data_IF_691095206226
#
_entry.id   IF_691095206226
#
_cell.length_a   1.000
_cell.length_b   1.000
_cell.length_c   1.000
_cell.angle_alpha   90.00
_cell.angle_beta   90.00
_cell.angle_gamma   90.00
#
_symmetry.space_group_name_H-M   'P 1'
#
loop_
_entity.id
_entity.type
_entity.pdbx_description
1 polymer ?
#
# COMPACT_ATOMS: atom_id res chain seq x y z
N UNK A 1 220.38 -124.24 77.97
CA UNK A 1 219.95 -125.55 78.74
C UNK A 1 218.85 -126.35 77.48
N UNK A 2 218.90 -127.73 77.68
CA UNK A 2 218.42 -128.91 76.26
C UNK A 2 216.54 -128.37 76.20
N UNK A 3 216.06 -127.41 77.31
CA UNK A 3 214.49 -127.90 77.26
C UNK A 3 213.70 -127.84 75.59
N UNK A 4 213.61 -129.10 75.96
CA UNK A 4 212.52 -129.67 75.00
C UNK A 4 210.54 -129.33 75.16
N UNK A 5 210.61 -128.05 74.66
CA UNK A 5 209.48 -127.48 75.00
C UNK A 5 208.53 -128.22 73.92
N UNK A 6 207.56 -129.03 74.61
CA UNK A 6 206.97 -129.74 73.58
C UNK A 6 204.98 -128.81 73.32
N UNK A 7 205.02 -129.39 71.79
CA UNK A 7 203.86 -128.46 71.69
C UNK A 7 202.16 -129.72 71.80
N UNK A 8 201.57 -129.02 72.21
CA UNK A 8 200.74 -130.06 72.78
C UNK A 8 199.10 -129.37 71.55
N UNK A 9 199.26 -128.64 70.89
CA UNK A 9 198.23 -128.49 70.08
C UNK A 9 197.67 -129.03 68.66
N UNK A 10 198.93 -129.26 68.30
CA UNK A 10 199.51 -130.16 67.00
C UNK A 10 199.01 -131.56 67.54
N UNK A 11 199.36 -131.76 68.86
CA UNK A 11 199.14 -133.78 69.35
C UNK A 11 198.23 -133.69 69.19
N UNK A 12 196.66 -132.65 69.73
CA UNK A 12 195.58 -133.24 70.02
C UNK A 12 194.55 -133.08 68.41
N UNK A 13 195.27 -132.30 67.43
CA UNK A 13 194.28 -132.33 66.22
C UNK A 13 194.82 -133.51 65.31
N UNK A 14 195.88 -133.78 65.09
CA UNK A 14 196.42 -134.71 63.81
C UNK A 14 195.94 -136.29 64.30
N UNK A 15 195.36 -136.27 65.59
CA UNK A 15 195.27 -137.81 65.96
C UNK A 15 193.65 -137.98 65.51
N UNK A 16 192.72 -136.67 64.85
CA UNK A 16 191.53 -136.93 64.57
C UNK A 16 192.03 -136.92 63.18
N UNK A 17 192.72 -136.42 62.42
CA UNK A 17 192.75 -136.08 60.65
C UNK A 17 193.01 -137.56 60.48
N UNK A 18 193.83 -138.64 61.20
CA UNK A 18 194.24 -139.76 60.73
C UNK A 18 192.51 -140.98 61.58
N UNK A 19 191.96 -140.17 61.73
CA UNK A 19 190.03 -141.07 61.25
C UNK A 19 190.34 -142.06 62.56
N UNK A 20 190.49 -141.50 63.77
CA UNK A 20 190.13 -141.88 65.23
C UNK A 20 188.42 -141.17 65.65
N UNK A 21 187.79 -141.67 66.14
CA UNK A 21 186.88 -141.34 66.21
C UNK A 21 186.61 -140.52 67.71
N UNK A 22 185.85 -139.40 68.05
CA UNK A 22 186.70 -138.48 69.20
C UNK A 22 187.17 -138.86 70.18
N UNK A 23 185.34 -139.96 70.78
CA UNK A 23 185.78 -140.71 72.61
C UNK A 23 187.46 -140.77 72.43
N UNK A 24 188.47 -141.62 71.53
CA UNK A 24 189.47 -141.93 71.51
C UNK A 24 190.48 -140.93 70.98
N UNK A 25 190.40 -139.78 70.43
CA UNK A 25 190.99 -138.68 70.31
C UNK A 25 191.51 -138.04 71.62
N UNK A 26 190.51 -137.59 72.22
CA UNK A 26 190.66 -136.74 73.67
C UNK A 26 190.92 -138.12 74.93
N UNK A 27 190.91 -139.09 74.76
CA UNK A 27 192.11 -139.90 75.75
C UNK A 27 193.07 -139.88 75.51
N UNK A 28 193.75 -140.13 74.16
CA UNK A 28 195.21 -140.27 74.15
C UNK A 28 195.75 -138.65 74.30
N UNK A 29 195.35 -137.67 73.99
CA UNK A 29 195.41 -136.52 74.45
C UNK A 29 195.71 -136.21 76.36
N UNK A 30 194.87 -136.48 76.76
CA UNK A 30 194.74 -136.86 78.42
C UNK A 30 196.22 -137.88 78.35
N UNK A 31 196.27 -138.67 78.17
CA UNK A 31 197.18 -139.65 78.77
C UNK A 31 198.71 -138.94 77.86
N UNK A 32 198.91 -137.61 76.89
CA UNK A 32 200.20 -137.30 76.46
C UNK A 32 200.23 -136.37 77.69
N UNK A 33 199.61 -135.57 78.74
CA UNK A 33 199.48 -134.75 78.99
C UNK A 33 199.99 -135.07 80.49
N UNK A 34 200.00 -136.41 80.65
CA UNK A 34 200.18 -137.27 82.43
C UNK A 34 201.64 -137.05 81.81
N UNK A 35 202.27 -137.49 80.85
CA UNK A 35 203.34 -138.09 80.49
C UNK A 35 204.72 -137.11 80.73
N UNK A 36 204.62 -136.10 80.95
CA UNK A 36 205.77 -134.78 81.00
C UNK A 36 205.18 -133.95 81.98
N UNK A 37 205.63 -134.17 83.67
CA UNK A 37 205.99 -133.57 84.59
C UNK A 37 206.60 -132.39 84.31
N UNK A 38 206.58 -130.96 84.92
CA UNK A 38 206.94 -129.63 84.52
C UNK A 38 208.21 -129.39 85.40
N UNK A 39 209.40 -128.91 85.39
CA UNK A 39 210.45 -128.26 86.20
C UNK A 39 210.84 -127.02 85.39
N UNK A 40 211.92 -126.89 85.57
CA UNK A 40 213.08 -125.67 85.99
C UNK A 40 214.25 -125.16 85.92
N UNK A 41 214.96 -124.08 86.62
CA UNK A 41 216.40 -123.53 86.74
C UNK A 41 217.33 -122.78 85.51
N UNK A 42 218.45 -122.11 85.81
CA UNK A 42 219.68 -121.79 86.62
C UNK A 42 220.02 -120.32 87.57
N UNK A 43 221.59 -120.43 86.91
CA UNK A 43 222.32 -119.45 87.92
C UNK A 43 223.92 -118.81 87.59
N UNK A 44 224.44 -117.55 88.00
CA UNK A 44 225.98 -117.42 88.97
C UNK A 44 227.05 -116.95 88.44
N UNK A 45 227.86 -115.42 88.17
CA UNK A 45 228.85 -115.06 88.80
C UNK A 45 229.72 -114.81 87.96
N UNK A 46 231.21 -114.89 88.44
CA UNK A 46 232.48 -114.13 88.51
C UNK A 46 233.34 -113.42 87.80
N UNK A 47 232.70 -113.40 85.96
CA UNK A 47 233.99 -112.59 85.32
C UNK A 47 234.52 -111.48 85.06
N UNK A 48 234.15 -110.85 85.33
CA UNK A 48 235.16 -109.59 86.45
C UNK A 48 235.37 -108.39 85.01
N UNK A 49 237.02 -108.38 85.28
CA UNK A 49 237.38 -106.90 85.15
C UNK A 49 238.34 -106.19 84.42
N UNK A 50 239.15 -106.92 83.41
CA UNK A 50 240.53 -106.76 82.84
C UNK A 50 240.90 -106.52 81.12
N UNK A 51 239.82 -107.44 80.49
CA UNK A 51 239.78 -107.25 79.33
C UNK A 51 238.27 -105.46 79.20
N UNK A 52 239.58 -104.54 79.50
CA UNK A 52 238.48 -103.62 80.06
C UNK A 52 239.08 -102.28 79.86
N UNK A 53 240.29 -102.38 78.99
CA UNK A 53 240.99 -101.36 78.98
C UNK A 53 241.77 -101.24 77.76
N UNK A 54 241.94 -102.15 76.73
CA UNK A 54 242.95 -102.37 75.70
C UNK A 54 241.26 -102.56 74.94
N UNK A 55 240.60 -103.44 75.24
CA UNK A 55 239.02 -103.21 74.55
C UNK A 55 238.29 -102.42 74.67
N UNK A 56 238.98 -101.28 75.42
CA UNK A 56 237.94 -99.96 75.65
C UNK A 56 238.84 -98.99 74.54
N UNK A 57 239.69 -99.53 73.85
CA UNK A 57 239.90 -98.59 72.87
C UNK A 57 239.62 -99.39 71.89
N UNK A 58 239.67 -100.75 71.55
CA UNK A 58 238.83 -101.31 70.41
C UNK A 58 237.39 -101.01 69.98
N UNK A 59 236.90 -100.84 71.12
CA UNK A 59 235.53 -100.50 71.17
C UNK A 59 235.24 -99.09 71.47
N UNK A 60 236.51 -98.24 71.43
CA UNK A 60 236.31 -96.89 71.11
C UNK A 60 236.33 -96.78 69.58
N UNK A 61 237.25 -97.79 68.90
CA UNK A 61 236.90 -97.22 67.40
C UNK A 61 235.89 -98.62 67.24
N UNK A 62 235.28 -99.38 67.52
CA UNK A 62 233.93 -100.03 67.57
C UNK A 62 232.55 -99.20 67.33
N UNK A 63 232.72 -98.05 68.60
CA UNK A 63 231.58 -97.42 69.48
C UNK A 63 231.60 -96.46 67.90
N UNK A 64 232.91 -95.79 67.43
CA UNK A 64 232.75 -94.82 66.34
C UNK A 64 231.98 -95.62 64.95
N UNK A 65 232.84 -97.16 64.90
CA UNK A 65 231.72 -97.88 63.53
C UNK A 65 230.37 -98.10 64.19
N UNK A 66 230.17 -98.40 65.23
CA UNK A 66 228.69 -98.44 65.85
C UNK A 66 227.73 -97.26 65.39
N UNK A 67 228.56 -95.77 65.80
CA UNK A 67 228.16 -94.51 65.68
C UNK A 67 227.95 -93.83 64.58
N UNK A 68 228.65 -95.15 63.28
CA UNK A 68 228.57 -94.86 61.49
C UNK A 68 227.31 -95.13 61.36
N UNK A 69 227.66 -96.67 61.64
CA UNK A 69 226.19 -97.38 61.37
C UNK A 69 225.10 -96.72 61.95
N UNK A 70 225.33 -96.47 63.04
CA UNK A 70 223.80 -95.28 63.60
C UNK A 70 223.41 -94.15 62.77
N UNK A 71 224.82 -93.68 62.54
CA UNK A 71 224.04 -92.02 61.40
C UNK A 71 223.91 -92.93 60.39
N UNK A 72 224.56 -94.15 59.34
CA UNK A 72 223.97 -94.47 58.03
C UNK A 72 221.99 -94.90 58.49
N UNK A 73 222.20 -95.72 59.38
CA UNK A 73 220.66 -95.90 59.67
C UNK A 73 219.35 -94.64 60.19
N UNK A 74 219.78 -93.72 60.64
CA UNK A 74 219.48 -92.69 61.03
C UNK A 74 219.33 -91.44 59.54
N UNK A 75 220.20 -91.89 58.73
CA UNK A 75 220.54 -91.06 57.22
C UNK A 75 218.97 -91.89 56.40
N UNK A 76 219.63 -93.41 56.04
CA UNK A 76 217.61 -94.09 55.66
C UNK A 76 216.36 -94.04 56.40
N UNK A 77 215.97 -93.77 57.74
CA UNK A 77 214.45 -93.68 58.45
C UNK A 77 214.34 -92.28 57.99
N UNK A 78 215.58 -91.22 57.96
CA UNK A 78 215.11 -89.70 57.54
C UNK A 78 215.08 -89.53 56.09
N UNK A 79 215.01 -90.61 55.32
CA UNK A 79 214.58 -91.00 54.28
C UNK A 79 213.55 -91.72 53.61
N UNK A 80 213.14 -92.29 54.57
CA UNK A 80 212.00 -93.03 54.12
C UNK A 80 210.65 -92.46 54.66
N UNK A 81 211.24 -91.42 55.57
CA UNK A 81 210.23 -89.92 56.76
C UNK A 81 210.29 -89.39 55.41
N UNK A 82 211.32 -88.68 54.50
CA UNK A 82 211.03 -88.06 53.76
C UNK A 82 209.82 -88.19 52.32
N UNK A 83 210.15 -89.68 51.91
CA UNK A 83 208.97 -90.22 51.46
C UNK A 83 207.57 -90.11 51.92
N UNK A 84 207.60 -90.67 52.93
CA UNK A 84 206.40 -90.81 53.74
C UNK A 84 205.61 -89.46 53.01
N UNK A 85 206.24 -88.36 53.98
CA UNK A 85 205.73 -87.07 54.12
C UNK A 85 205.96 -86.66 52.79
N UNK A 86 205.86 -86.97 51.65
CA UNK A 86 205.96 -86.41 50.24
C UNK A 86 204.34 -87.37 49.65
N UNK A 87 204.84 -88.65 50.17
CA UNK A 87 203.26 -89.59 49.99
C UNK A 87 201.62 -88.82 50.67
N UNK A 88 202.16 -88.52 51.51
CA UNK A 88 200.57 -87.73 52.46
C UNK A 88 200.46 -86.32 52.01
N UNK A 89 201.07 -85.94 51.58
CA UNK A 89 201.21 -84.14 50.53
C UNK A 89 200.58 -84.86 49.26
N UNK A 90 200.37 -85.72 48.67
CA UNK A 90 199.88 -85.87 46.95
C UNK A 90 198.34 -86.26 47.54
N UNK A 91 197.87 -87.12 48.14
CA UNK A 91 196.89 -87.47 48.80
C UNK A 91 196.08 -86.29 49.72
N UNK A 92 196.75 -85.49 50.74
CA UNK A 92 196.51 -84.24 50.79
C UNK A 92 195.95 -83.35 49.16
N UNK A 93 196.68 -83.34 48.68
CA UNK A 93 196.54 -82.35 47.29
C UNK A 93 195.00 -83.11 46.71
N UNK A 94 195.08 -84.26 46.63
CA UNK A 94 194.00 -84.81 45.27
C UNK A 94 192.99 -84.94 46.32
N UNK A 95 192.67 -85.06 47.30
CA UNK A 95 191.05 -84.38 48.51
C UNK A 95 191.20 -83.12 48.51
N UNK A 96 192.06 -82.04 48.41
CA UNK A 96 191.53 -81.17 48.11
C UNK A 96 191.08 -80.26 46.70
N UNK A 97 192.04 -80.73 45.74
CA UNK A 97 191.46 -80.99 44.18
C UNK A 97 189.71 -81.64 44.56
N UNK A 98 189.48 -82.53 44.71
CA UNK A 98 188.25 -83.24 44.73
C UNK A 98 187.09 -82.91 45.26
N UNK A 99 187.53 -82.02 46.45
CA UNK A 99 186.60 -80.95 47.52
C UNK A 99 186.14 -80.08 46.78
N UNK A 100 186.43 -79.65 46.28
CA UNK A 100 186.78 -78.04 45.05
C UNK A 100 186.04 -78.68 43.68
N UNK A 101 186.12 -79.54 43.66
CA UNK A 101 185.64 -79.97 42.10
C UNK A 101 183.83 -80.00 42.71
N UNK A 102 183.57 -80.85 43.85
CA UNK A 102 182.20 -81.29 44.35
C UNK A 102 181.20 -80.05 44.88
N UNK A 103 182.30 -78.80 45.26
CA UNK A 103 182.00 -77.60 46.22
C UNK A 103 181.18 -76.67 45.31
N UNK A 104 182.17 -76.55 43.61
CA UNK A 104 181.77 -75.97 42.23
C UNK A 104 180.24 -75.96 42.10
N UNK A 105 180.19 -77.69 41.82
CA UNK A 105 179.09 -78.57 41.34
C UNK A 105 177.69 -78.44 41.85
N UNK A 106 177.88 -78.24 43.05
CA UNK A 106 176.83 -78.26 44.40
C UNK A 106 176.36 -76.94 44.23
N UNK A 107 177.28 -75.48 44.04
CA UNK A 107 176.90 -74.28 43.97
C UNK A 107 176.38 -73.98 42.97
N UNK A 108 177.07 -74.61 41.55
CA UNK A 108 176.72 -74.19 40.41
C UNK A 108 174.47 -74.98 40.27
N UNK A 109 174.99 -76.53 40.86
CA UNK A 109 173.72 -76.63 40.57
C UNK A 109 172.29 -76.26 42.00
N UNK A 110 173.08 -75.72 42.84
CA UNK A 110 172.03 -74.38 43.39
C UNK A 110 171.58 -73.17 42.51
N UNK A 111 172.34 -72.76 42.07
CA UNK A 111 172.29 -71.20 41.53
C UNK A 111 171.31 -71.61 40.26
N UNK A 112 171.46 -72.55 39.55
CA UNK A 112 170.91 -72.91 38.26
C UNK A 112 169.11 -73.39 39.07
N UNK A 113 169.05 -74.50 40.13
CA UNK A 113 167.73 -74.61 41.12
C UNK A 113 167.24 -73.25 41.10
N UNK A 114 167.66 -72.15 41.77
CA UNK A 114 167.35 -70.51 42.24
C UNK A 114 166.99 -69.96 41.04
N UNK A 115 167.79 -69.94 39.90
CA UNK A 115 167.38 -69.09 38.63
C UNK A 115 166.09 -69.86 38.18
N UNK A 116 165.77 -71.14 38.23
CA UNK A 116 164.46 -72.02 37.18
C UNK A 116 163.28 -71.26 38.42
N UNK A 117 164.13 -71.80 39.52
CA UNK A 117 162.87 -71.33 40.52
C UNK A 117 162.14 -70.12 40.19
N UNK A 118 163.36 -68.90 40.11
CA UNK A 118 162.96 -67.40 39.94
C UNK A 118 162.40 -67.19 38.92
N UNK A 119 162.36 -67.98 37.48
CA UNK A 119 161.90 -68.18 36.35
C UNK A 119 160.06 -68.14 36.59
N UNK A 120 159.80 -69.57 37.16
CA UNK A 120 158.62 -69.96 37.14
C UNK A 120 157.64 -69.14 38.57
N UNK A 121 157.95 -68.92 39.12
CA UNK A 121 157.34 -67.81 40.49
C UNK A 121 157.20 -66.48 39.37
N UNK A 122 158.16 -66.12 38.66
CA UNK A 122 157.50 -65.06 37.69
C UNK A 122 157.19 -65.39 36.42
N UNK A 123 157.09 -66.32 36.33
CA UNK A 123 155.56 -66.49 35.24
C UNK A 123 154.48 -66.57 35.69
N UNK A 124 153.96 -67.27 36.41
CA UNK A 124 152.95 -67.17 37.21
C UNK A 124 151.99 -66.48 38.09
N UNK A 125 153.46 -65.56 38.54
CA UNK A 125 152.61 -63.94 38.62
C UNK A 125 152.46 -63.48 37.31
N UNK A 126 153.24 -63.19 36.41
CA UNK A 126 152.61 -62.85 35.12
C UNK A 126 151.26 -63.34 34.90
N UNK A 127 150.78 -64.85 35.12
CA UNK A 127 150.14 -65.57 34.92
C UNK A 127 148.50 -64.40 35.26
N UNK A 128 148.75 -64.84 36.74
CA UNK A 128 147.87 -64.35 37.64
C UNK A 128 147.63 -63.03 37.22
N UNK A 129 148.44 -62.07 37.29
CA UNK A 129 148.76 -60.70 37.33
C UNK A 129 147.56 -60.21 36.04
N UNK A 130 147.54 -61.22 34.90
CA UNK A 130 146.97 -61.22 33.46
C UNK A 130 145.95 -61.62 33.48
N UNK A 131 145.36 -62.50 34.20
CA UNK A 131 143.88 -62.92 34.78
C UNK A 131 143.09 -61.68 35.58
N UNK A 132 144.21 -61.46 35.99
CA UNK A 132 143.04 -60.32 37.78
C UNK A 132 142.60 -59.63 36.36
N UNK A 133 143.84 -59.05 35.35
CA UNK A 133 143.15 -57.70 34.65
C UNK A 133 142.45 -58.35 33.61
N UNK A 134 142.22 -59.08 32.91
CA UNK A 134 141.15 -59.88 32.17
C UNK A 134 139.79 -59.70 32.67
N UNK A 135 139.66 -60.52 34.34
CA UNK A 135 138.35 -60.30 35.35
C UNK A 135 138.07 -59.08 35.36
N UNK A 136 139.12 -58.07 35.97
CA UNK A 136 138.67 -56.40 36.11
C UNK A 136 138.20 -55.70 34.67
N UNK A 137 138.76 -56.19 33.28
CA UNK A 137 138.18 -55.65 32.38
C UNK A 137 136.92 -55.99 32.10
N UNK A 138 136.56 -57.54 31.88
CA UNK A 138 135.35 -58.03 31.81
C UNK A 138 134.27 -57.48 33.07
N UNK A 139 134.46 -57.17 34.08
CA UNK A 139 133.62 -56.81 35.19
C UNK A 139 133.56 -55.20 34.98
N UNK A 140 134.55 -54.71 34.13
CA UNK A 140 133.96 -52.99 33.53
C UNK A 140 133.78 -52.73 32.83
N UNK A 141 133.51 -53.89 31.64
CA UNK A 141 132.62 -53.95 30.64
C UNK A 141 131.12 -54.41 31.05
N UNK A 142 130.79 -55.15 31.34
CA UNK A 142 129.88 -55.65 32.17
C UNK A 142 128.65 -54.71 33.00
N UNK A 143 129.70 -54.20 33.59
CA UNK A 143 128.78 -53.03 34.35
C UNK A 143 128.91 -51.38 33.58
N UNK A 144 129.60 -51.91 32.22
CA UNK A 144 129.29 -50.07 31.54
C UNK A 144 128.16 -50.75 31.04
N UNK A 145 127.65 -51.99 29.96
CA UNK A 145 126.90 -52.38 29.56
C UNK A 145 125.55 -52.41 30.13
N UNK A 146 125.48 -52.99 31.50
CA UNK A 146 124.40 -52.85 32.09
C UNK A 146 123.87 -51.67 32.70
N UNK A 147 124.57 -50.53 32.71
CA UNK A 147 124.42 -49.04 33.07
C UNK A 147 124.00 -48.36 31.60
N UNK A 148 124.42 -48.80 30.60
CA UNK A 148 123.89 -48.26 29.40
C UNK A 148 122.42 -49.00 29.27
N UNK A 149 122.07 -50.04 29.06
CA UNK A 149 120.97 -50.57 29.27
C UNK A 149 120.11 -50.10 29.96
N UNK A 150 120.27 -50.18 31.38
CA UNK A 150 119.24 -49.51 32.96
C UNK A 150 118.85 -47.86 31.84
N UNK A 151 120.08 -46.98 31.67
CA UNK A 151 119.78 -45.84 30.97
C UNK A 151 119.00 -46.00 29.99
N UNK A 152 118.90 -46.55 28.81
CA UNK A 152 118.01 -46.76 27.81
C UNK A 152 116.63 -47.29 27.98
N UNK A 153 116.46 -48.33 28.88
CA UNK A 153 115.17 -48.77 29.39
C UNK A 153 114.26 -47.30 30.40
N UNK A 154 115.58 -46.61 31.42
CA UNK A 154 114.99 -44.98 31.87
C UNK A 154 114.15 -44.27 31.14
N UNK A 155 115.20 -44.08 29.91
CA UNK A 155 115.29 -43.04 28.80
C UNK A 155 113.53 -43.47 27.89
N UNK A 156 113.53 -44.60 27.21
CA UNK A 156 112.72 -44.88 26.78
C UNK A 156 111.25 -45.16 27.84
N UNK A 157 111.51 -45.35 28.71
CA UNK A 157 109.98 -45.52 29.83
C UNK A 157 109.64 -44.00 30.31
N UNK A 158 110.06 -43.62 30.11
CA UNK A 158 110.03 -41.70 30.56
C UNK A 158 109.76 -41.41 29.35
N UNK A 159 110.40 -41.67 27.79
CA UNK A 159 109.65 -41.15 26.68
C UNK A 159 107.86 -41.34 26.14
N UNK A 160 108.11 -42.76 26.20
CA UNK A 160 106.98 -43.57 26.28
C UNK A 160 105.64 -42.69 27.26
N UNK A 161 106.26 -43.05 28.40
CA UNK A 161 105.44 -41.54 29.71
C UNK A 161 105.13 -40.83 28.90
N UNK A 162 105.69 -39.69 28.35
CA UNK A 162 105.92 -38.33 27.83
C UNK A 162 104.77 -38.79 26.68
N UNK A 163 104.80 -39.49 25.89
CA UNK A 163 103.71 -40.07 24.86
C UNK A 163 102.48 -40.10 25.15
N UNK A 164 102.00 -40.87 26.07
CA UNK A 164 101.05 -41.28 26.83
C UNK A 164 99.73 -40.24 27.62
N UNK A 165 101.31 -39.41 28.08
CA UNK A 165 99.98 -37.96 29.08
C UNK A 165 100.05 -36.70 27.85
N UNK A 166 100.73 -37.27 26.76
CA UNK A 166 100.68 -36.25 25.72
C UNK A 166 98.74 -36.54 25.10
N UNK A 167 99.26 -37.69 24.72
CA UNK A 167 97.57 -37.97 23.98
C UNK A 167 96.44 -38.75 24.82
N UNK A 168 96.62 -38.98 26.20
CA UNK A 168 95.95 -38.21 27.08
C UNK A 168 95.07 -36.77 27.39
N UNK A 169 95.91 -35.68 27.09
CA UNK A 169 95.92 -34.66 27.00
C UNK A 169 95.36 -34.09 25.97
N UNK A 170 95.62 -34.55 24.80
CA UNK A 170 94.99 -34.30 23.26
C UNK A 170 93.99 -35.17 23.16
N UNK A 171 93.02 -36.15 24.12
CA UNK A 171 92.26 -36.89 24.09
C UNK A 171 91.18 -36.19 24.64
N UNK A 172 91.41 -35.56 26.30
CA UNK A 172 90.63 -34.63 26.94
C UNK A 172 90.19 -33.15 25.94
N UNK A 173 91.75 -32.66 25.93
CA UNK A 173 91.35 -30.96 24.79
C UNK A 173 90.69 -31.32 23.47
N UNK A 174 90.28 -32.90 22.93
CA UNK A 174 89.87 -32.47 21.83
C UNK A 174 88.00 -32.82 22.53
N UNK A 175 87.70 -33.64 23.25
CA UNK A 175 86.36 -34.35 24.17
C UNK A 175 86.50 -32.79 24.70
N UNK A 176 86.80 -32.21 25.33
CA UNK A 176 85.89 -30.70 25.62
C UNK A 176 85.88 -29.44 24.39
N UNK A 177 86.42 -29.67 23.02
CA UNK A 177 86.37 -29.23 22.30
C UNK A 177 85.08 -29.54 21.87
N UNK A 178 84.70 -30.66 21.58
CA UNK A 178 83.49 -31.59 20.99
C UNK A 178 82.28 -30.78 21.81
N UNK A 179 82.58 -31.46 23.14
CA UNK A 179 81.06 -30.89 24.02
C UNK A 179 81.10 -29.80 24.01
N UNK A 180 82.02 -28.70 23.73
CA UNK A 180 81.98 -27.01 23.77
C UNK A 180 81.12 -26.59 22.73
N UNK A 181 81.91 -27.10 21.17
CA UNK A 181 80.66 -27.30 20.05
C UNK A 181 79.49 -27.35 20.39
N UNK A 182 78.81 -28.69 20.79
CA UNK A 182 77.68 -29.05 20.68
C UNK A 182 76.98 -28.70 21.27
N UNK A 183 77.53 -28.00 22.68
CA UNK A 183 76.74 -26.93 23.54
C UNK A 183 76.32 -25.54 22.65
N UNK A 184 77.27 -25.22 21.90
CA UNK A 184 77.31 -24.27 21.07
C UNK A 184 76.34 -24.13 19.89
N UNK A 185 75.77 -25.50 19.33
CA UNK A 185 75.07 -25.63 18.17
C UNK A 185 73.99 -25.67 18.70
N UNK A 186 73.40 -26.72 20.03
CA UNK A 186 72.48 -26.89 20.55
C UNK A 186 71.77 -25.21 21.19
N UNK A 187 72.58 -24.82 21.34
CA UNK A 187 72.03 -23.35 22.05
C UNK A 187 71.65 -22.15 20.82
N UNK A 188 72.60 -22.53 20.31
CA UNK A 188 72.19 -22.01 18.17
C UNK A 188 70.69 -22.58 18.07
N UNK A 189 70.34 -23.46 18.01
CA UNK A 189 69.47 -24.41 17.73
C UNK A 189 68.39 -23.88 18.21
N UNK A 190 68.23 -23.98 19.53
CA UNK A 190 67.35 -23.40 20.95
C UNK A 190 66.75 -22.03 20.58
N UNK A 191 68.18 -21.31 20.14
CA UNK A 191 67.58 -19.78 20.41
C UNK A 191 67.19 -19.87 18.63
N UNK A 192 67.25 -20.33 17.97
CA UNK A 192 66.41 -20.08 16.47
C UNK A 192 65.14 -20.69 16.47
N UNK A 193 64.83 -22.11 17.07
CA UNK A 193 63.61 -22.11 17.38
C UNK A 193 62.71 -21.57 18.17
N UNK A 194 63.48 -21.05 19.07
CA UNK A 194 62.90 -19.83 20.05
C UNK A 194 62.00 -18.24 19.43
N UNK A 195 62.76 -17.80 18.35
CA UNK A 195 63.20 -16.58 17.76
C UNK A 195 62.30 -16.94 16.64
N UNK A 196 62.21 -17.99 15.66
CA UNK A 196 61.16 -18.24 14.59
C UNK A 196 59.75 -18.44 15.29
N UNK A 197 59.52 -19.06 16.42
CA UNK A 197 58.56 -19.44 17.38
C UNK A 197 57.68 -18.17 17.85
N UNK A 198 58.21 -17.28 17.86
CA UNK A 198 58.06 -15.58 18.67
C UNK A 198 57.47 -15.27 17.47
N UNK A 199 58.38 -15.28 15.97
CA UNK A 199 58.10 -14.46 14.98
C UNK A 199 56.68 -15.06 14.21
N UNK A 200 56.43 -16.42 14.11
CA UNK A 200 55.24 -17.27 13.68
C UNK A 200 54.13 -16.68 14.78
N UNK A 201 53.93 -16.23 15.86
CA UNK A 201 53.16 -16.02 16.86
C UNK A 201 52.88 -14.93 16.61
N UNK A 202 53.78 -13.85 16.41
CA UNK A 202 53.43 -12.40 15.98
C UNK A 202 52.45 -12.12 14.97
N UNK A 203 53.13 -13.11 14.44
CA UNK A 203 52.79 -13.00 12.64
C UNK A 203 51.36 -13.27 12.64
N UNK A 204 50.72 -14.35 12.51
CA UNK A 204 49.37 -14.98 13.30
C UNK A 204 48.59 -13.99 14.20
N UNK A 205 49.09 -13.39 15.08
CA UNK A 205 48.40 -12.56 15.90
C UNK A 205 48.14 -10.96 14.80
N UNK A 206 49.19 -10.62 14.23
CA UNK A 206 48.87 -9.64 13.28
C UNK A 206 48.06 -9.94 12.03
N UNK A 207 47.76 -11.20 11.92
CA UNK A 207 46.71 -11.78 11.18
C UNK A 207 45.55 -11.68 11.81
N UNK A 208 45.11 -12.24 12.48
CA UNK A 208 44.00 -12.36 13.33
C UNK A 208 43.43 -11.20 13.40
N UNK A 209 44.38 -10.25 14.55
CA UNK A 209 43.77 -8.65 14.53
C UNK A 209 43.46 -8.07 12.95
N UNK A 210 44.06 -8.33 12.01
CA UNK A 210 43.85 -7.87 11.08
C UNK A 210 42.48 -8.09 10.51
N UNK A 211 41.82 -9.39 10.21
CA UNK A 211 40.55 -10.24 10.06
C UNK A 211 39.76 -9.83 10.95
N UNK A 212 39.88 -9.69 12.28
CA UNK A 212 38.83 -8.77 13.18
C UNK A 212 38.43 -7.40 12.64
N UNK A 213 39.68 -6.53 12.46
CA UNK A 213 39.27 -5.33 11.56
C UNK A 213 38.49 -5.37 10.42
N UNK A 214 38.95 -6.11 9.55
CA UNK A 214 38.61 -6.22 8.14
C UNK A 214 37.07 -6.69 8.53
N UNK A 215 36.33 -7.53 9.66
CA UNK A 215 35.46 -8.08 9.45
C UNK A 215 34.19 -6.69 10.86
N UNK A 216 34.73 -6.13 11.38
CA UNK A 216 34.52 -5.10 11.81
C UNK A 216 34.26 -3.85 10.84
N UNK A 217 34.87 -3.75 9.71
CA UNK A 217 35.00 -2.75 9.01
C UNK A 217 34.48 -2.88 7.55
N UNK A 218 33.30 -4.54 7.82
CA UNK A 218 33.08 -4.75 6.79
C UNK A 218 30.91 -4.88 7.23
N UNK A 219 31.24 -5.34 8.64
CA UNK A 219 29.76 -4.99 9.47
C UNK A 219 29.14 -3.68 9.62
N UNK A 220 30.13 -2.86 9.84
CA UNK A 220 29.85 -1.40 10.00
C UNK A 220 29.13 -0.76 8.46
N UNK A 221 29.99 -0.87 7.46
CA UNK A 221 29.79 -0.97 6.22
C UNK A 221 28.02 -1.70 5.63
N UNK A 222 27.63 -2.46 6.27
CA UNK A 222 26.35 -3.44 5.94
C UNK A 222 25.76 -2.51 6.64
N UNK A 223 25.83 -2.32 7.91
CA UNK A 223 24.60 -1.88 8.66
C UNK A 223 24.62 -0.20 8.25
N UNK A 224 25.70 0.40 7.56
CA UNK A 224 25.09 1.63 6.84
C UNK A 224 24.39 1.63 5.14
N UNK A 225 24.77 0.41 4.88
CA UNK A 225 23.86 0.12 3.78
C UNK A 225 22.80 -0.43 3.67
N UNK A 226 22.06 -1.20 4.41
CA UNK A 226 21.11 -1.63 5.23
C UNK A 226 20.05 -0.53 5.88
N UNK A 227 20.40 0.61 6.35
CA UNK A 227 20.06 1.99 7.26
C UNK A 227 19.86 3.02 6.25
N UNK A 228 21.05 3.09 5.18
CA UNK A 228 20.50 4.18 3.64
C UNK A 228 19.37 3.25 2.63
N UNK A 229 19.63 1.98 2.81
CA UNK A 229 18.33 1.55 2.02
C UNK A 229 16.78 1.60 3.14
N UNK A 230 16.62 1.07 3.57
CA UNK A 230 15.73 1.49 4.62
C UNK A 230 14.96 2.74 4.66
N UNK A 231 16.21 3.88 4.93
CA UNK A 231 15.73 5.45 4.69
C UNK A 231 15.29 5.79 3.75
N UNK A 232 15.84 5.16 2.33
CA UNK A 232 15.02 5.46 0.94
C UNK A 232 14.09 4.78 0.66
N UNK A 233 13.58 3.74 1.30
CA UNK A 233 12.25 2.99 1.13
C UNK A 233 11.59 3.62 1.82
N UNK A 234 11.42 4.07 3.23
CA UNK A 234 10.72 5.09 3.88
C UNK A 234 10.37 6.44 3.43
N UNK A 235 11.48 6.84 2.40
CA UNK A 235 11.43 8.02 1.98
C UNK A 235 10.29 7.77 0.58
N UNK A 236 10.18 6.75 -0.20
CA UNK A 236 9.74 6.24 -1.25
C UNK A 236 8.39 5.86 -1.02
N UNK A 237 7.83 5.71 0.00
CA UNK A 237 6.34 5.19 0.59
C UNK A 237 5.97 6.49 0.74
N UNK A 238 6.89 7.32 1.96
CA UNK A 238 5.98 8.26 2.46
C UNK A 238 6.07 9.35 1.10
N UNK A 239 6.37 9.99 -0.10
CA UNK A 239 6.31 10.55 -1.56
C UNK A 239 5.03 9.77 -1.95
N UNK A 240 4.97 8.72 -2.26
CA UNK A 240 4.06 8.30 -2.97
C UNK A 240 2.90 7.97 -2.32
N UNK A 241 2.51 8.37 -0.71
CA UNK A 241 1.38 8.19 -0.35
C UNK A 241 1.32 9.81 -0.10
N UNK A 242 1.88 10.66 -0.34
CA UNK A 242 1.52 12.47 -1.05
C UNK A 242 0.81 12.57 -2.02
N UNK A 243 1.55 12.01 -3.08
CA UNK A 243 0.82 11.36 -4.63
C UNK A 243 -0.19 11.57 -4.60
N UNK A 244 -0.51 10.31 -4.52
CA UNK A 244 -1.77 9.03 -3.98
C UNK A 244 -2.95 10.35 -3.00
N UNK A 245 -2.44 10.95 -2.07
CA UNK A 245 -3.73 11.59 -1.14
C UNK A 245 -3.75 12.95 -2.12
N UNK A 246 -2.62 13.65 -3.30
CA UNK A 246 -2.86 14.88 -3.51
C UNK A 246 -3.54 14.29 -4.74
N UNK A 247 -3.36 13.38 -5.28
CA UNK A 247 -4.42 12.91 -6.60
C UNK A 247 -5.94 12.58 -6.50
N UNK A 248 -6.14 11.82 -5.44
CA UNK A 248 -7.83 12.06 -4.70
C UNK A 248 -8.29 12.99 -4.34
N UNK A 249 -7.56 13.95 -3.17
CA UNK A 249 -7.96 15.68 -3.29
C UNK A 249 -7.98 16.50 -4.77
N UNK A 250 -7.58 16.08 -5.65
CA UNK A 250 -7.68 17.01 -6.84
C UNK A 250 -8.71 16.24 -7.75
N UNK A 251 -8.86 15.00 -7.86
CA UNK A 251 -10.36 13.97 -8.27
C UNK A 251 -11.64 14.19 -7.58
N UNK A 252 -11.25 14.72 -6.25
CA UNK A 252 -12.61 15.04 -5.19
C UNK A 252 -12.97 16.46 -5.81
N UNK A 253 -12.21 17.51 -6.20
CA UNK A 253 -12.28 19.05 -6.04
C UNK A 253 -12.97 19.54 -7.47
N UNK A 254 -12.24 17.88 -8.67
CA UNK A 254 -12.87 18.25 -9.80
C UNK A 254 -14.23 17.28 -9.86
N UNK A 255 -14.73 16.73 -9.14
CA UNK A 255 -15.95 15.52 -9.04
C UNK A 255 -16.80 16.91 -8.23
N UNK A 256 -16.39 17.47 -7.39
CA UNK A 256 -17.61 18.56 -6.57
C UNK A 256 -17.84 19.66 -8.05
N UNK A 257 -16.58 20.15 -8.61
CA UNK A 257 -16.46 20.98 -9.70
C UNK A 257 -17.42 20.59 -10.57
N UNK A 258 -17.55 19.74 -10.77
CA UNK A 258 -18.61 18.91 -12.01
C UNK A 258 -20.22 19.12 -11.60
N UNK A 259 -20.42 18.85 -10.44
CA UNK A 259 -22.08 18.66 -9.93
C UNK A 259 -22.20 20.01 -9.68
N UNK A 260 -21.78 20.75 -8.96
CA UNK A 260 -21.70 22.38 -9.24
C UNK A 260 -21.88 22.72 -10.48
N UNK A 261 -21.50 22.42 -11.66
CA UNK A 261 -21.47 23.02 -12.90
C UNK A 261 -22.40 22.38 -13.65
N UNK A 262 -23.11 21.13 -13.24
CA UNK A 262 -24.33 20.00 -13.50
C UNK A 262 -25.32 21.38 -12.80
N UNK A 263 -25.76 21.24 -11.53
CA UNK A 263 -26.63 21.92 -11.03
C UNK A 263 -27.05 23.03 -11.79
N UNK A 264 -26.11 24.33 -11.31
CA UNK A 264 -26.47 25.07 -12.22
C UNK A 264 -26.69 25.38 -13.82
N UNK A 265 -26.80 24.18 -14.77
CA UNK A 265 -27.03 23.85 -16.17
C UNK A 265 -28.63 23.27 -15.56
N UNK A 266 -28.84 22.93 -15.19
CA UNK A 266 -30.28 21.88 -14.81
C UNK A 266 -31.06 23.24 -13.64
N UNK A 267 -31.18 24.13 -13.52
CA UNK A 267 -31.69 25.33 -12.78
C UNK A 267 -31.77 26.31 -13.59
N UNK A 268 -30.58 26.65 -14.23
CA UNK A 268 -30.84 27.42 -15.54
C UNK A 268 -31.69 27.04 -16.66
N UNK A 269 -31.62 25.69 -17.20
CA UNK A 269 -32.38 25.26 -18.28
C UNK A 269 -33.93 24.92 -17.70
N UNK A 270 -34.25 24.52 -15.91
CA UNK A 270 -35.80 24.60 -15.50
C UNK A 270 -36.32 26.07 -15.43
N UNK A 271 -35.19 26.92 -15.00
CA UNK A 271 -36.06 28.17 -15.51
C UNK A 271 -35.94 28.92 -16.55
N UNK A 272 -35.58 28.35 -17.72
CA UNK A 272 -35.84 28.69 -19.15
C UNK A 272 -37.24 28.15 -19.65
N UNK A 273 -37.40 26.77 -19.03
CA UNK A 273 -38.68 25.77 -19.41
C UNK A 273 -40.12 26.95 -18.67
N UNK A 274 -39.85 27.32 -16.94
CA UNK A 274 -40.59 28.13 -16.67
C UNK A 274 -41.09 29.62 -17.32
N UNK A 275 -40.16 30.43 -17.63
CA UNK A 275 -40.18 31.31 -18.30
C UNK A 275 -41.51 31.18 -19.79
N UNK A 276 -40.54 29.96 -20.59
CA UNK A 276 -41.13 29.73 -21.40
C UNK A 276 -42.61 29.52 -21.54
N UNK A 277 -43.04 28.38 -20.05
CA UNK A 277 -44.02 28.29 -19.99
C UNK A 277 -45.02 29.36 -19.33
N UNK A 278 -44.90 30.49 -18.91
CA UNK A 278 -45.50 32.03 -18.38
C UNK A 278 -45.52 32.71 -19.69
N UNK A 279 -44.36 32.37 -20.63
CA UNK A 279 -44.77 33.51 -21.79
C UNK A 279 -45.69 32.96 -22.61
N UNK A 280 -46.09 31.47 -22.80
CA UNK A 280 -46.80 31.00 -23.75
C UNK A 280 -48.31 30.89 -22.72
N UNK A 281 -48.49 31.12 -21.68
CA UNK A 281 -49.50 31.35 -20.75
C UNK A 281 -49.90 32.43 -21.00
N UNK A 282 -49.30 33.97 -21.10
CA UNK A 282 -49.42 35.42 -21.17
C UNK A 282 -49.92 35.11 -22.58
N UNK A 283 -49.20 34.85 -23.80
CA UNK A 283 -49.71 34.70 -25.23
C UNK A 283 -51.19 34.32 -25.44
N UNK A 284 -51.31 33.46 -24.72
CA UNK A 284 -52.91 32.71 -25.02
C UNK A 284 -53.83 33.37 -24.25
N UNK A 285 -53.65 34.08 -23.27
CA UNK A 285 -54.87 34.66 -22.32
C UNK A 285 -54.86 35.72 -23.19
N UNK A 286 -53.35 36.65 -23.51
CA UNK A 286 -53.87 37.72 -24.82
C UNK A 286 -54.58 37.14 -25.99
N UNK A 287 -54.36 35.91 -26.80
CA UNK A 287 -55.07 36.06 -27.73
C UNK A 287 -56.64 35.49 -27.36
N UNK A 288 -56.87 34.56 -26.29
CA UNK A 288 -58.55 34.17 -26.00
C UNK A 288 -58.86 35.54 -25.46
N UNK A 289 -58.37 36.85 -24.82
CA UNK A 289 -58.94 38.38 -24.76
C UNK A 289 -59.41 38.92 -25.80
N UNK A 290 -58.67 38.56 -27.00
CA UNK A 290 -58.52 39.26 -28.18
C UNK A 290 -60.08 38.79 -29.61
N UNK A 291 -59.88 37.14 -28.91
CA UNK A 291 -61.20 36.36 -29.44
C UNK A 291 -62.61 36.92 -28.29
N UNK A 292 -62.26 37.08 -27.19
CA UNK A 292 -63.63 37.37 -26.77
C UNK A 292 -64.06 38.87 -27.11
N UNK A 293 -62.93 39.58 -26.92
CA UNK A 293 -63.29 41.53 -27.60
C UNK A 293 -63.79 41.19 -28.92
N UNK A 294 -63.63 40.21 -30.30
CA UNK A 294 -63.75 40.02 -31.30
C UNK A 294 -64.86 39.50 -31.72
N UNK A 295 -65.27 38.92 -30.50
CA UNK A 295 -66.94 38.14 -30.56
C UNK A 295 -67.66 39.21 -29.75
N UNK A 296 -67.39 39.76 -29.06
CA UNK A 296 -68.15 40.86 -28.17
C UNK A 296 -68.84 42.40 -29.59
N UNK A 297 -67.90 42.80 -29.82
CA UNK A 297 -67.99 43.43 -31.11
C UNK A 297 -68.91 42.91 -32.21
N UNK A 298 -68.78 41.94 -32.53
CA UNK A 298 -69.89 41.41 -33.60
C UNK A 298 -70.68 41.05 -33.13
N UNK A 299 -70.78 40.73 -31.70
CA UNK A 299 -72.51 40.93 -31.34
C UNK A 299 -73.73 42.06 -30.80
N UNK A 300 -72.43 42.88 -30.58
CA UNK A 300 -72.66 44.18 -30.70
C UNK A 300 -73.34 44.75 -32.36
N UNK A 301 -72.60 44.68 -33.26
CA UNK A 301 -72.71 45.23 -34.39
C UNK A 301 -73.65 43.98 -35.34
N UNK A 302 -73.99 42.89 -34.45
CA UNK A 302 -75.42 42.02 -35.07
C UNK A 302 -76.79 42.47 -34.76
N UNK A 303 -76.72 43.08 -33.24
CA UNK A 303 -77.75 43.34 -32.58
C UNK A 303 -78.03 44.83 -33.09
N UNK A 304 -77.20 45.56 -33.32
CA UNK A 304 -77.25 47.32 -33.77
C UNK A 304 -78.34 46.98 -35.34
N UNK A 305 -77.46 45.90 -35.93
CA UNK A 305 -77.74 45.93 -37.41
C UNK A 305 -79.18 45.15 -37.17
N UNK A 306 -80.00 44.22 -36.35
CA UNK A 306 -81.14 43.46 -35.85
C UNK A 306 -81.88 44.89 -35.85
N UNK A 307 -81.76 45.97 -34.84
CA UNK A 307 -82.62 46.83 -34.61
C UNK A 307 -83.03 47.77 -35.53
N UNK A 308 -81.79 47.69 -36.25
CA UNK A 308 -81.93 48.92 -37.77
C UNK A 308 -83.25 48.04 -38.35
N UNK A 309 -82.86 46.66 -38.51
CA UNK A 309 -83.88 45.94 -39.02
C UNK A 309 -85.42 45.88 -38.69
N UNK A 310 -85.51 45.94 -37.39
CA UNK A 310 -86.84 46.17 -36.82
C UNK A 310 -87.46 46.87 -36.99
N UNK A 311 -86.56 48.22 -36.53
CA UNK A 311 -87.18 49.94 -36.84
C UNK A 311 -87.80 50.29 -38.03
N UNK A 312 -86.76 49.88 -39.34
CA UNK A 312 -87.54 49.68 -40.76
C UNK A 312 -88.44 49.06 -41.31
N UNK A 313 -88.37 47.93 -40.61
CA UNK A 313 -89.92 46.84 -40.39
C UNK A 313 -90.86 47.98 -40.04
N UNK A 314 -90.83 48.44 -38.33
CA UNK A 314 -91.74 49.33 -37.66
C UNK A 314 -92.39 50.19 -38.49
N UNK A 315 -91.30 50.86 -39.19
CA UNK A 315 -91.46 52.22 -39.99
C UNK A 315 -92.34 51.69 -41.32
N UNK A 316 -92.06 50.55 -41.89
CA UNK A 316 -92.57 50.20 -42.79
C UNK A 316 -94.04 49.38 -42.97
N UNK A 317 -94.57 49.46 -41.44
CA UNK A 317 -96.10 48.65 -41.44
C UNK A 317 -96.24 50.09 -40.99
N UNK A 318 -95.65 51.26 -40.52
CA UNK A 318 -96.75 52.52 -40.14
C UNK A 318 -96.67 53.49 -41.11
N UNK A 319 -96.24 53.70 -41.86
CA UNK A 319 -96.12 53.77 -43.20
C UNK A 319 -97.63 53.28 -44.21
N UNK A 320 -97.34 51.98 -44.12
CA UNK A 320 -98.52 50.61 -44.95
C UNK A 320 -100.02 51.05 -43.63
N UNK A 321 -100.08 51.37 -42.61
CA UNK A 321 -101.03 51.82 -41.93
C UNK A 321 -101.43 52.98 -42.09
N UNK A 322 -101.16 54.17 -42.36
CA UNK A 322 -101.24 55.58 -42.28
C UNK A 322 -101.66 55.48 -43.89
N UNK A 323 -101.32 54.68 -44.90
CA UNK A 323 -101.61 54.94 -46.56
C UNK A 323 -102.92 54.06 -46.46
N UNK A 324 -103.54 53.21 -45.55
CA UNK A 324 -104.59 52.16 -45.51
C UNK A 324 -105.29 53.21 -45.23
N UNK A 325 -104.79 54.28 -44.03
CA UNK A 325 -105.87 55.30 -43.50
C UNK A 325 -106.15 56.23 -44.24
N UNK A 326 -105.43 56.38 -44.71
CA UNK A 326 -105.09 57.68 -45.97
C UNK A 326 -106.68 57.09 -46.89
N UNK A 327 -106.66 55.98 -47.20
CA UNK A 327 -107.11 55.25 -48.51
C UNK A 327 -108.64 55.60 -47.95
N UNK A 328 -108.48 54.62 -46.88
CA UNK A 328 -109.94 54.37 -46.68
C UNK A 328 -110.70 55.91 -46.09
N UNK A 329 -110.03 56.86 -45.77
CA UNK A 329 -110.48 57.74 -45.48
C UNK A 329 -110.86 58.79 -46.24
N UNK A 330 -110.01 58.68 -47.66
CA UNK A 330 -110.37 58.95 -49.24
C UNK A 330 -111.72 58.22 -50.05
N UNK A 331 -111.84 56.96 -49.29
CA UNK A 331 -112.91 55.79 -50.35
C UNK A 331 -114.22 56.47 -48.97
N UNK A 332 -113.94 56.78 -47.78
CA UNK A 332 -115.50 57.33 -47.23
C UNK A 332 -115.66 58.77 -47.51
N UNK A 333 -114.70 59.14 -47.79
CA UNK A 333 -115.33 61.01 -48.08
C UNK A 333 -115.82 60.78 -49.40
N UNK A 334 -114.94 59.92 -50.61
CA UNK A 334 -115.79 59.90 -51.58
C UNK A 334 -117.29 59.01 -51.71
N UNK A 335 -117.31 58.34 -50.69
CA UNK A 335 -118.81 57.61 -50.60
C UNK A 335 -119.79 58.78 -49.87
N UNK A 336 -119.68 59.36 -48.69
CA UNK A 336 -119.99 60.66 -48.37
C UNK A 336 -120.75 61.82 -49.39
N UNK A 337 -119.64 61.99 -50.32
CA UNK A 337 -119.87 62.92 -51.49
C UNK A 337 -120.57 62.37 -52.63
N UNK A 338 -120.38 60.96 -52.35
CA UNK A 338 -121.92 60.20 -53.44
C UNK A 338 -122.86 59.64 -52.64
N UNK A 339 -123.34 59.71 -51.35
CA UNK A 339 -124.13 60.15 -50.45
C UNK A 339 -125.13 61.13 -50.78
N UNK A 340 -124.52 62.07 -50.39
CA UNK A 340 -124.71 64.09 -50.26
C UNK A 340 -125.54 64.29 -51.57
N UNK A 341 -124.37 63.77 -52.91
CA UNK A 341 -125.35 64.34 -54.18
C UNK A 341 -126.29 63.37 -54.47
N UNK A 342 -126.13 62.08 -54.15
CA UNK A 342 -127.89 61.35 -54.12
C UNK A 342 -129.06 62.15 -53.12
N UNK A 343 -128.48 62.70 -52.02
CA UNK A 343 -129.34 63.31 -51.17
C UNK A 343 -130.40 64.59 -51.93
N UNK A 344 -129.15 65.31 -52.42
CA UNK A 344 -129.05 66.36 -53.35
C UNK A 344 -130.07 66.04 -54.22
N UNK A 345 -129.75 65.11 -55.28
CA UNK A 345 -131.12 64.83 -56.59
C UNK A 345 -131.90 64.28 -55.12
N UNK A 346 -132.01 63.76 -54.50
CA UNK A 346 -133.70 63.18 -54.03
C UNK A 346 -134.53 64.43 -53.62
N UNK A 347 -133.46 65.18 -53.01
CA UNK A 347 -134.05 66.56 -52.75
C UNK A 347 -134.58 67.46 -53.65
N UNK A 348 -133.84 67.80 -55.02
CA UNK A 348 -134.20 68.29 -56.13
C UNK A 348 -135.51 67.39 -56.54
N UNK A 349 -134.95 66.03 -56.80
CA UNK A 349 -136.28 65.42 -57.48
C UNK A 349 -137.79 65.37 -56.47
N UNK A 350 -137.81 65.38 -55.37
CA UNK A 350 -138.96 65.74 -54.39
C UNK A 350 -139.43 66.98 -54.49
N UNK A 351 -138.48 67.78 -54.67
CA UNK A 351 -139.03 69.83 -54.97
C UNK A 351 -139.95 69.39 -55.74
N UNK A 352 -139.22 68.99 -57.22
CA UNK A 352 -140.06 69.16 -58.75
C UNK A 352 -141.34 68.32 -58.19
N UNK A 353 -141.43 66.84 -57.61
CA UNK A 353 -142.90 66.51 -57.55
C UNK A 353 -143.72 67.43 -56.88
N UNK A 354 -143.22 68.05 -55.92
CA UNK A 354 -143.50 69.12 -54.98
C UNK A 354 -144.51 70.35 -55.56
N UNK A 355 -143.84 70.52 -56.46
CA UNK A 355 -144.41 71.72 -57.65
C UNK A 355 -145.18 71.28 -58.44
N UNK A 356 -144.62 70.20 -58.73
CA UNK A 356 -145.72 69.56 -60.00
C UNK A 356 -147.35 68.84 -59.25
N UNK A 357 -147.06 68.58 -57.75
CA UNK A 357 -148.07 68.59 -57.07
C UNK A 357 -148.85 69.95 -56.89
N UNK A 358 -148.74 70.77 -56.69
CA UNK A 358 -149.04 72.31 -56.12
C UNK A 358 -149.77 72.89 -57.27
N UNK A 359 -149.04 72.75 -58.75
CA UNK A 359 -149.49 73.09 -59.69
C UNK A 359 -150.48 72.30 -60.37
N UNK A 360 -150.46 71.12 -59.92
CA UNK A 360 -151.65 70.21 -60.04
C UNK A 360 -153.40 70.64 -58.89
N UNK A 361 -152.41 70.91 -57.89
CA UNK A 361 -153.73 71.36 -56.92
C UNK A 361 -154.38 72.63 -57.25
N UNK A 362 -153.27 74.19 -57.87
CA UNK A 362 -153.62 74.97 -58.24
C UNK A 362 -154.76 74.76 -59.56
N UNK A 363 -154.32 73.82 -60.49
CA UNK A 363 -154.72 73.92 -61.87
C UNK A 363 -156.45 73.22 -61.77
N UNK A 364 -156.32 71.92 -60.12
CA UNK A 364 -157.82 71.95 -59.53
C UNK A 364 -158.33 72.93 -59.57
N UNK A 365 -157.99 73.66 -58.43
CA UNK A 365 -158.49 74.73 -57.62
C UNK A 365 -159.03 75.69 -58.89
N UNK A 366 -158.43 76.45 -59.65
CA UNK A 366 -158.85 77.27 -60.67
C UNK A 366 -160.02 76.29 -61.73
N UNK A 367 -159.83 74.90 -61.86
CA UNK A 367 -161.01 74.20 -62.57
C UNK A 367 -162.42 74.32 -62.01
N UNK A 368 -162.38 74.14 -60.78
CA UNK A 368 -163.26 74.65 -59.89
C UNK A 368 -163.97 75.74 -59.88
N UNK A 369 -162.96 76.65 -59.58
CA UNK A 369 -163.15 78.12 -59.52
C UNK A 369 -164.01 78.51 -60.84
N UNK A 370 -163.72 77.69 -62.16
CA UNK A 370 -164.21 78.28 -62.94
C UNK A 370 -165.83 77.66 -63.50
N UNK A 371 -165.40 76.52 -63.08
CA UNK A 371 -167.20 75.66 -62.88
C UNK A 371 -167.79 76.24 -62.02
N UNK A 372 -167.60 76.50 -61.02
CA UNK A 372 -168.16 77.10 -59.87
C UNK A 372 -168.78 78.45 -60.43
N UNK A 373 -167.80 79.22 -61.35
CA UNK A 373 -168.40 80.26 -62.49
C UNK A 373 -169.34 80.61 -63.05
N UNK A 374 -169.19 79.61 -63.58
CA UNK A 374 -170.14 78.90 -64.59
C UNK A 374 -171.97 78.15 -64.02
N UNK A 375 -171.65 77.23 -63.17
CA UNK A 375 -172.73 77.06 -62.19
C UNK A 375 -173.28 78.26 -61.71
N UNK A 376 -173.07 79.18 -60.84
CA UNK A 376 -172.97 80.50 -60.62
C UNK A 376 -173.82 81.37 -61.50
N UNK A 377 -173.36 81.69 -62.85
CA UNK A 377 -173.82 82.08 -64.06
C UNK A 377 -174.81 81.82 -64.80
N UNK A 378 -174.90 80.20 -64.68
CA UNK A 378 -176.50 79.44 -64.64
C UNK A 378 -177.60 79.84 -64.26
N UNK A 379 -177.53 79.63 -62.63
CA UNK A 379 -178.53 79.98 -61.68
C UNK A 379 -178.89 81.40 -61.63
N UNK A 380 -177.87 82.25 -61.74
CA UNK A 380 -178.36 83.43 -61.77
C UNK A 380 -179.06 83.88 -63.33
N UNK A 381 -179.01 83.43 -64.60
CA UNK A 381 -179.45 83.57 -65.71
C UNK A 381 -181.01 82.65 -65.82
N UNK A 382 -180.91 81.62 -64.96
CA UNK A 382 -182.23 80.88 -64.44
C UNK A 382 -183.32 81.06 -63.44
N UNK A 383 -182.38 82.14 -62.78
CA UNK A 383 -183.31 82.99 -61.58
C UNK A 383 -183.88 84.49 -62.93
N UNK A 384 -183.19 85.29 -63.49
CA UNK A 384 -183.90 86.15 -64.38
C UNK A 384 -184.74 85.75 -65.24
N UNK A 385 -184.65 84.62 -66.00
CA UNK A 385 -185.87 84.25 -66.99
C UNK A 385 -187.07 83.84 -66.14
N UNK A 386 -186.70 83.36 -64.96
CA UNK A 386 -188.33 83.17 -63.64
C UNK A 386 -188.64 84.62 -63.72
N UNK A 387 -187.63 85.68 -63.07
CA UNK A 387 -188.15 86.53 -62.76
C UNK A 387 -189.32 87.18 -63.52
N UNK A 388 -187.93 87.55 -65.31
CA UNK A 388 -189.06 87.94 -66.63
C UNK A 388 -190.54 87.06 -66.40
N UNK A 389 -190.57 85.95 -66.32
CA UNK A 389 -191.78 85.48 -66.26
C UNK A 389 -193.09 85.48 -65.11
N UNK A 390 -192.34 86.08 -64.37
CA UNK A 390 -192.63 86.38 -63.43
C UNK A 390 -193.78 88.01 -63.19
N UNK A 391 -192.76 88.44 -63.64
CA UNK A 391 -193.20 89.95 -64.32
C UNK A 391 -194.38 89.86 -65.09
N UNK A 392 -194.21 89.01 -66.53
CA UNK A 392 -195.05 89.16 -67.68
C UNK A 392 -195.75 88.28 -66.93
N UNK A 393 -196.45 86.95 -66.14
CA UNK A 393 -197.78 86.47 -65.86
C UNK A 393 -198.05 87.64 -64.49
N UNK A 394 -197.20 88.39 -64.01
CA UNK A 394 -198.60 89.57 -63.17
C UNK A 394 -198.89 90.71 -63.72
N UNK A 395 -198.43 91.05 -64.61
CA UNK A 395 -199.14 92.33 -65.54
C UNK A 395 -200.01 91.73 -66.39
N UNK A 396 -200.25 90.06 -66.95
CA UNK A 396 -201.32 89.80 -67.19
C UNK A 396 -202.23 89.35 -66.62
N UNK A 397 -202.05 89.67 -65.02
CA UNK A 397 -203.25 89.26 -64.23
C UNK A 397 -203.23 90.77 -63.89
N UNK A 398 -202.59 91.93 -63.88
CA UNK A 398 -203.24 93.04 -64.04
C UNK A 398 -204.03 93.33 -64.73
N UNK A 399 -203.82 93.73 -66.32
CA UNK A 399 -204.78 93.65 -66.99
C UNK A 399 -206.07 92.95 -66.73
N UNK A 400 -205.92 91.64 -66.63
CA UNK A 400 -207.14 90.91 -66.55
C UNK A 400 -207.99 91.18 -65.33
N UNK A 401 -207.24 91.66 -64.23
CA UNK A 401 -208.15 92.46 -62.87
C UNK A 401 -208.60 94.03 -63.20
N UNK A 402 -207.71 94.74 -64.36
CA UNK A 402 -208.15 95.86 -64.22
C UNK A 402 -209.19 96.10 -65.95
N UNK A 403 -209.52 94.96 -66.46
CA UNK A 403 -210.88 94.90 -67.09
C UNK A 403 -211.82 94.10 -66.17
N UNK A 404 -211.48 93.31 -65.49
CA UNK A 404 -212.74 93.18 -64.67
C UNK A 404 -213.12 94.39 -64.06
N UNK A 405 -212.37 95.14 -63.39
CA UNK A 405 -213.09 96.56 -62.35
C UNK A 405 -213.88 96.80 -63.56
N UNK A 406 -213.33 97.54 -64.54
CA UNK A 406 -213.94 98.62 -65.47
C UNK A 406 -215.38 97.70 -65.97
N UNK A 407 -215.41 95.96 -66.56
CA UNK A 407 -216.63 96.01 -66.32
C UNK A 407 -217.90 95.96 -65.31
N UNK A 408 -217.18 95.39 -64.17
CA UNK A 408 -218.46 95.83 -62.91
C UNK A 408 -218.69 97.38 -62.71
N UNK A 409 -217.97 98.26 -63.15
CA UNK A 409 -218.50 99.73 -63.04
C UNK A 409 -219.08 100.02 -64.18
N UNK A 410 -218.82 99.59 -65.28
CA UNK A 410 -220.10 100.28 -66.33
C UNK A 410 -221.45 99.18 -65.93
N UNK A 411 -221.45 97.96 -65.41
CA UNK A 411 -222.51 97.51 -65.08
C UNK A 411 -223.76 98.09 -64.25
N UNK A 412 -222.54 98.64 -63.03
CA UNK A 412 -223.47 99.53 -62.09
C UNK A 412 -224.13 100.64 -62.60
N UNK A 413 -223.13 101.29 -63.68
CA UNK A 413 -223.35 102.37 -63.93
C UNK A 413 -225.13 102.44 -64.64
N UNK A 414 -225.06 101.54 -65.97
CA UNK A 414 -225.91 100.55 -66.35
C UNK A 414 -226.93 100.30 -65.28
N UNK A 415 -226.80 99.88 -64.47
CA UNK A 415 -227.71 99.26 -63.24
C UNK A 415 -229.09 100.58 -62.59
N UNK A 416 -227.95 101.58 -62.10
CA UNK A 416 -228.40 102.69 -61.40
C UNK A 416 -229.09 103.58 -62.51
N UNK A 417 -228.58 103.72 -63.76
CA UNK A 417 -229.42 104.46 -64.54
C UNK A 417 -231.01 104.02 -64.63
N UNK A 418 -230.86 102.65 -64.73
CA UNK A 418 -232.34 101.42 -65.08
C UNK A 418 -233.48 102.13 -63.53
N UNK A 419 -232.48 101.58 -62.19
CA UNK A 419 -233.03 102.08 -61.08
C UNK A 419 -234.38 103.77 -60.50
N UNK A 420 -232.98 104.71 -61.86
CA UNK A 420 -233.71 105.57 -61.09
C UNK A 420 -234.58 106.16 -62.62
N UNK A 421 -234.47 105.78 -63.65
CA UNK A 421 -235.14 106.03 -64.75
C UNK A 421 -236.79 105.10 -64.09
N UNK A 422 -236.70 103.97 -63.86
CA UNK A 422 -237.76 103.49 -63.00
C UNK A 422 -238.58 104.17 -61.55
N UNK A 423 -237.64 104.87 -60.93
CA UNK A 423 -238.00 105.63 -59.70
C UNK A 423 -239.22 106.52 -60.47
N UNK A 424 -238.44 107.81 -61.17
CA UNK A 424 -239.08 109.14 -61.82
C UNK A 424 -239.72 108.90 -62.63
N UNK A 425 -240.21 107.85 -63.13
CA UNK A 425 -241.84 107.09 -63.81
C UNK A 425 -242.24 106.23 -62.76
N UNK A 426 -241.82 105.86 -61.57
CA UNK A 426 -242.89 105.52 -60.89
C UNK A 426 -243.54 107.02 -59.54
N UNK A 427 -243.02 107.81 -59.68
CA UNK A 427 -243.34 109.40 -59.05
C UNK A 427 -244.09 109.74 -60.03
N UNK A 428 -243.85 110.04 -61.22
CA UNK A 428 -244.95 110.60 -61.93
C UNK A 428 -246.15 109.91 -62.25
N UNK A 429 -246.47 108.70 -62.08
CA UNK A 429 -247.60 107.66 -62.58
C UNK A 429 -248.33 108.23 -60.94
N UNK A 430 -247.44 108.41 -59.85
CA UNK A 430 -247.76 108.92 -58.34
C UNK A 430 -248.66 110.06 -58.28
N UNK A 431 -247.85 111.20 -58.53
CA UNK A 431 -248.30 112.35 -59.42
C UNK A 431 -249.84 112.23 -59.94
N UNK A 432 -250.11 111.40 -61.45
CA UNK A 432 -251.08 111.36 -62.08
C UNK A 432 -252.22 110.87 -61.11
N UNK A 433 -251.93 109.91 -60.57
CA UNK A 433 -252.97 109.12 -59.92
C UNK A 433 -252.99 110.48 -58.28
N UNK A 434 -252.65 111.47 -58.00
CA UNK A 434 -253.05 111.77 -57.05
C UNK A 434 -254.11 112.75 -57.29
N UNK A 435 -253.50 113.85 -58.29
CA UNK A 435 -254.09 114.95 -59.25
C UNK A 435 -255.89 113.91 -59.46
N UNK A 436 -256.22 113.05 -60.20
CA UNK A 436 -257.17 112.18 -60.51
C UNK A 436 -258.48 111.73 -59.06
N UNK A 437 -256.97 111.21 -57.89
CA UNK A 437 -258.07 111.12 -56.76
C UNK A 437 -258.51 111.96 -55.95
N UNK A 438 -258.18 113.29 -56.11
CA UNK A 438 -258.43 114.75 -55.03
C UNK A 438 -259.69 114.97 -55.91
N UNK A 439 -259.49 115.07 -57.38
CA UNK A 439 -260.84 115.30 -58.34
C UNK A 439 -262.39 114.93 -57.45
N UNK A 440 -261.70 113.37 -57.85
CA UNK A 440 -262.84 112.70 -57.51
C UNK A 440 -263.54 112.76 -55.54
N UNK A 441 -262.37 113.10 -54.61
CA UNK A 441 -262.50 113.38 -53.50
C UNK A 441 -263.72 114.66 -53.16
N UNK A 442 -263.28 116.10 -54.18
CA UNK A 442 -263.87 116.91 -54.17
C UNK A 442 -265.15 116.75 -54.47
N UNK A 443 -265.59 116.26 -55.62
CA UNK A 443 -266.87 115.70 -55.99
C UNK A 443 -267.64 114.79 -55.06
N UNK A 444 -267.28 113.74 -54.26
CA UNK A 444 -267.78 113.37 -53.53
C UNK A 444 -268.46 113.64 -52.14
N UNK A 445 -267.75 114.61 -51.48
CA UNK A 445 -268.12 116.04 -50.39
C UNK A 445 -269.55 116.57 -50.89
N UNK A 446 -269.42 116.98 -51.87
CA UNK A 446 -270.39 117.97 -52.98
C UNK A 446 -271.95 117.16 -52.47
N UNK A 447 -271.90 115.54 -52.65
CA UNK A 447 -272.98 115.04 -52.29
C UNK A 447 -273.56 115.15 -50.88
N UNK A 448 -272.72 114.65 -50.07
CA UNK A 448 -273.13 114.47 -48.39
C UNK A 448 -273.46 115.82 -47.76
N UNK A 449 -273.20 117.11 -48.57
CA UNK A 449 -273.99 118.60 -48.21
C UNK A 449 -275.41 118.00 -48.03
N UNK A 450 -275.97 116.97 -48.81
CA UNK A 450 -277.12 117.34 -49.37
C UNK A 450 -278.12 116.08 -48.85
N UNK A 451 -277.61 114.58 -47.96
CA UNK A 451 -278.29 113.64 -47.43
C UNK A 451 -278.93 113.64 -46.16
N UNK A 452 -277.77 114.75 -45.04
CA UNK A 452 -278.13 114.10 -43.62
C UNK A 452 -279.17 115.67 -43.15
N UNK A 453 -279.45 116.58 -44.52
CA UNK A 453 -280.77 117.68 -44.18
C UNK A 453 -281.70 117.13 -44.68
N UNK A 454 -281.68 115.77 -45.33
CA UNK A 454 -282.89 114.95 -45.78
C UNK A 454 -283.75 113.70 -44.55
N UNK A 455 -282.97 113.23 -43.44
CA UNK A 455 -283.21 112.63 -42.19
C UNK A 455 -283.43 113.47 -40.93
N UNK A 456 -283.64 114.68 -40.68
CA UNK A 456 -285.31 115.48 -41.14
C UNK A 456 -286.31 114.38 -40.46
N UNK A 457 -286.75 115.35 -40.12
CA UNK A 457 -288.36 115.16 -39.58
C UNK A 457 -289.17 114.04 -39.10
N UNK A 458 -288.88 113.10 -39.69
CA UNK A 458 -289.79 111.54 -39.60
C UNK A 458 -289.54 111.55 -37.87
N UNK A 459 -288.51 111.49 -37.01
CA UNK A 459 -288.72 111.48 -35.87
C UNK A 459 -289.42 112.51 -35.01
N UNK A 460 -290.03 113.26 -35.42
CA UNK A 460 -290.53 114.51 -34.90
C UNK A 460 -291.88 114.15 -34.79
N UNK A 461 -292.26 113.51 -34.88
CA UNK A 461 -293.84 113.15 -35.83
C UNK A 461 -294.64 111.75 -34.33
N UNK A 462 -294.15 110.60 -34.48
CA UNK A 462 -293.84 109.02 -33.77
C UNK A 462 -294.37 109.38 -32.18
N UNK A 463 -292.88 109.85 -31.53
CA UNK A 463 -293.38 110.22 -30.10
C UNK A 463 -294.50 111.30 -29.46
N UNK A 464 -295.20 112.38 -30.23
CA UNK A 464 -296.56 113.34 -29.65
C UNK A 464 -297.60 112.06 -29.93
N UNK A 465 -297.53 111.00 -30.10
CA UNK A 465 -298.36 110.04 -30.08
C UNK A 465 -298.61 109.49 -28.72
N UNK A 466 -297.47 109.37 -28.12
CA UNK A 466 -297.28 108.62 -26.79
C UNK A 466 -297.39 109.57 -25.57
N UNK A 467 -297.48 110.71 -25.43
CA UNK A 467 -297.42 111.85 -24.04
C UNK A 467 -298.69 112.88 -24.08
N UNK A 468 -299.55 112.60 -25.22
CA UNK A 468 -300.88 113.02 -24.85
C UNK A 468 -301.68 112.74 -24.13
N UNK A 469 -300.87 112.33 -22.81
CA UNK A 469 -301.42 111.46 -21.17
C UNK A 469 -301.28 112.55 -20.15
N UNK A 470 -300.11 113.26 -20.30
CA UNK A 470 -300.07 114.51 -19.17
C UNK A 470 -299.92 115.62 -19.42
N UNK A 471 -300.30 116.63 -19.03
CA UNK A 471 -301.75 117.18 -18.48
C UNK A 471 -301.56 115.79 -17.00
#
# INVERSE_FOLDING_TARGET
MTAIVFDTLKFSQTLREAGFEDAKADGIFTAFKDAFGGVEFPSAEDIVQLDFKIEGVGTGVGSLETEMETGLKQLENSMDSLESGIGEKLESLESGVNSKVASLESKTHKEITSFVSGMNTKMDSLGSGMGEKLESLESGVNSKVASLESKTHEEITSFVSGMNTKMDSLGSGVGEKLESFESGVNSKVASLESNTHKEITSFVSGMNTKMDSLGSGMGEKLESFESGINSKVASLESNTHKEITSFASGMNTKMDSLESGMGEKLESFASGINSKVASLESNTHEEIASLVSGMNTKMDSLGAGMGEKLESFASGINSKVASLESNTHEEITSFVSGMNTKMDSLGSGMGEKLESFESGVNSKVASLESKTHEEIASFVSGMNTRMDSLESGMGAKLESFESGVNSKVASLESKTHKEIASFVSGMNARMDSLESGMHAKMESMGRRTTIRLGSMMIIAIIAVATLVKIL
#
